data_IF_248237356517
#
_entry.id   IF_248237356517
#
_cell.length_a   1.000
_cell.length_b   1.000
_cell.length_c   1.000
_cell.angle_alpha   90.00
_cell.angle_beta   90.00
_cell.angle_gamma   90.00
#
_symmetry.space_group_name_H-M   'P 1'
#
loop_
_entity.id
_entity.type
_entity.pdbx_description
1 polymer ?
#
# COMPACT_ATOMS: atom_id res chain seq x y z
N UNK A 1 -12.15 25.28 -9.21
CA UNK A 1 -13.26 24.45 -9.22
C UNK A 1 -12.54 22.97 -9.27
N UNK A 2 -12.52 22.41 -7.97
CA UNK A 2 -12.20 20.44 -7.98
C UNK A 2 -13.06 20.17 -8.46
N UNK A 3 -13.16 19.68 -9.74
CA UNK A 3 -13.88 18.64 -10.02
C UNK A 3 -13.69 17.47 -9.65
N UNK A 4 -14.05 16.74 -8.75
CA UNK A 4 -14.07 16.05 -7.87
C UNK A 4 -14.36 14.45 -8.51
N UNK A 5 -14.20 13.86 -9.43
CA UNK A 5 -14.10 12.51 -9.56
C UNK A 5 -14.66 11.78 -8.37
N UNK A 6 -16.02 10.78 -8.88
CA UNK A 6 -16.60 9.83 -7.45
C UNK A 6 -16.25 8.77 -8.45
N UNK A 7 -15.23 8.24 -6.66
CA UNK A 7 -14.70 7.09 -6.66
C UNK A 7 -16.01 5.96 -5.98
N UNK A 8 -15.86 4.81 -6.60
CA UNK A 8 -16.19 3.51 -5.63
C UNK A 8 -15.09 2.19 -5.28
N UNK A 9 -15.46 1.96 -3.37
CA UNK A 9 -14.38 1.81 -3.32
C UNK A 9 -14.50 0.89 -2.28
N UNK A 10 -13.47 0.07 -1.95
CA UNK A 10 -13.64 -0.69 -0.47
C UNK A 10 -13.15 -0.49 0.83
N UNK A 11 -12.83 -0.67 1.55
CA UNK A 11 -12.51 0.17 2.69
C UNK A 11 -11.34 -0.95 3.30
N UNK A 12 -10.10 -0.81 3.10
CA UNK A 12 -9.28 -1.55 3.84
C UNK A 12 -9.49 -1.89 5.66
N UNK A 13 -9.16 -3.24 5.70
CA UNK A 13 -9.08 -3.70 7.46
C UNK A 13 -8.15 -3.18 7.96
N UNK A 14 -8.37 -2.95 9.29
CA UNK A 14 -7.56 -1.88 10.09
C UNK A 14 -6.34 -2.60 10.45
N UNK A 15 -5.76 -3.53 10.17
CA UNK A 15 -4.49 -4.56 10.28
C UNK A 15 -4.37 -5.34 9.12
N UNK A 16 -3.93 -5.37 8.45
CA UNK A 16 -2.56 -5.68 7.28
C UNK A 16 -1.88 -6.80 7.01
N UNK A 17 -1.59 -8.08 6.78
CA UNK A 17 -0.37 -8.44 6.91
C UNK A 17 0.91 -7.30 6.14
N UNK A 18 2.04 -7.63 6.55
CA UNK A 18 3.49 -7.18 5.49
C UNK A 18 3.39 -7.26 4.30
N UNK A 19 3.08 -8.42 3.82
CA UNK A 19 3.24 -8.97 2.32
C UNK A 19 2.06 -8.10 1.62
N UNK A 20 1.29 -7.19 2.06
CA UNK A 20 -0.23 -6.42 1.60
C UNK A 20 0.67 -5.26 1.39
N UNK A 21 1.80 -4.69 1.82
CA UNK A 21 2.73 -3.51 1.95
C UNK A 21 4.00 -3.62 0.44
N UNK A 22 4.34 -2.46 -0.12
CA UNK A 22 5.04 -2.11 -1.23
C UNK A 22 5.82 -1.39 -1.29
N UNK A 23 6.87 -0.81 -1.09
CA UNK A 23 8.30 -0.35 -1.05
C UNK A 23 7.44 1.49 -1.21
N UNK A 24 7.89 2.17 -0.12
CA UNK A 24 7.17 3.63 0.11
C UNK A 24 5.85 3.69 0.83
N UNK A 25 5.81 2.05 1.27
CA UNK A 25 4.39 2.36 1.95
C UNK A 25 4.86 3.06 3.64
N UNK A 26 3.69 3.48 4.22
CA UNK A 26 3.87 4.11 5.39
C UNK A 26 3.08 3.00 6.35
N UNK A 27 3.43 2.66 7.93
CA UNK A 27 2.90 1.60 8.56
C UNK A 27 2.84 2.20 10.20
N UNK A 28 1.98 1.67 10.91
CA UNK A 28 2.70 1.48 12.35
C UNK A 28 2.52 0.17 12.82
N UNK A 29 3.57 0.03 13.67
CA UNK A 29 3.02 -1.38 14.58
C UNK A 29 1.96 -1.75 15.66
N UNK A 30 1.14 -2.35 15.46
CA UNK A 30 0.07 -2.46 16.74
C UNK A 30 0.58 -1.95 18.01
N UNK A 31 1.70 -2.55 18.52
CA UNK A 31 1.89 -2.15 20.00
C UNK A 31 2.62 -0.90 19.96
N UNK A 32 3.39 -0.28 19.13
CA UNK A 32 4.23 0.92 19.20
C UNK A 32 3.59 1.75 18.68
N UNK A 33 3.14 2.71 19.67
CA UNK A 33 2.25 3.88 19.68
C UNK A 33 2.89 4.69 19.24
N UNK A 34 2.47 5.72 18.40
CA UNK A 34 2.98 6.38 17.72
C UNK A 34 4.01 7.22 16.47
N UNK A 35 4.61 5.73 16.55
CA UNK A 35 5.93 5.17 16.02
C UNK A 35 5.42 5.16 14.25
N UNK A 36 6.19 5.79 13.61
CA UNK A 36 5.43 5.50 12.13
C UNK A 36 6.76 5.17 11.27
N UNK A 37 6.61 3.53 10.59
CA UNK A 37 7.66 3.26 9.39
C UNK A 37 7.21 3.16 8.24
N UNK A 38 8.75 3.22 7.58
CA UNK A 38 8.35 3.28 5.90
C UNK A 38 9.15 1.75 5.60
N UNK A 39 8.33 1.12 4.35
CA UNK A 39 8.97 0.45 3.92
C UNK A 39 9.83 0.81 2.83
N UNK A 40 10.99 0.54 3.16
CA UNK A 40 12.10 0.58 1.90
C UNK A 40 12.23 -0.17 0.38
N UNK A 41 11.57 -1.33 1.11
CA UNK A 41 11.70 -2.32 -0.10
C UNK A 41 11.21 -4.01 0.62
N UNK A 42 10.70 -4.20 -0.84
CA UNK A 42 9.86 -5.79 -0.29
C UNK A 42 10.28 -6.78 -1.21
N UNK A 43 11.93 -6.57 -1.39
CA UNK A 43 12.30 -8.38 -2.14
C UNK A 43 12.42 -9.33 -1.40
N UNK A 44 12.09 -10.57 -1.95
CA UNK A 44 12.20 -11.65 -1.53
C UNK A 44 13.65 -11.65 -0.96
N UNK A 45 13.76 -12.59 0.53
CA UNK A 45 14.89 -12.91 0.92
C UNK A 45 15.17 -14.00 0.45
N UNK A 46 16.72 -14.40 -0.08
CA UNK A 46 16.94 -15.80 -0.12
C UNK A 46 17.82 -16.30 1.04
N UNK A 47 17.96 -17.73 1.36
CA UNK A 47 18.50 -18.23 2.45
C UNK A 47 19.97 -18.54 1.91
N UNK A 48 20.95 -17.76 3.20
CA UNK A 48 22.29 -17.83 2.45
C UNK A 48 22.91 -18.86 2.49
N UNK A 49 22.74 -19.74 2.46
CA UNK A 49 23.08 -21.09 2.66
C UNK A 49 22.78 -21.43 1.58
N UNK A 50 21.73 -21.84 1.31
CA UNK A 50 20.78 -23.04 0.29
C UNK A 50 20.47 -22.38 -0.92
N UNK A 51 20.44 -20.67 -0.93
CA UNK A 51 19.96 -19.83 -2.07
C UNK A 51 18.58 -20.04 -3.00
N UNK A 52 17.73 -20.59 -1.75
CA UNK A 52 16.17 -20.56 -1.87
C UNK A 52 15.65 -19.73 -1.63
N UNK A 53 14.74 -19.28 -2.42
CA UNK A 53 14.01 -17.44 -1.89
C UNK A 53 13.14 -18.42 -1.01
N UNK A 54 12.87 -17.61 -0.36
CA UNK A 54 12.35 -17.68 0.92
C UNK A 54 11.07 -16.75 1.28
N UNK A 55 9.80 -17.61 0.48
CA UNK A 55 8.47 -17.00 0.38
C UNK A 55 7.74 -16.75 1.54
N UNK A 56 8.76 -16.76 2.59
CA UNK A 56 7.67 -16.17 3.60
C UNK A 56 8.38 -15.28 4.23
N UNK A 57 9.32 -14.86 4.30
CA UNK A 57 10.11 -13.76 4.53
C UNK A 57 9.56 -12.42 3.28
N UNK A 58 9.00 -11.25 3.71
CA UNK A 58 9.29 -9.80 2.85
C UNK A 58 10.15 -8.93 4.19
N UNK A 59 11.35 -9.03 3.52
CA UNK A 59 12.16 -8.26 3.59
C UNK A 59 11.74 -7.04 3.65
N UNK A 60 11.86 -6.32 4.60
CA UNK A 60 11.04 -5.01 4.95
C UNK A 60 11.90 -4.40 5.53
N UNK A 61 12.46 -2.83 4.87
CA UNK A 61 13.88 -2.10 5.28
C UNK A 61 13.35 -0.81 5.84
N UNK A 62 13.20 -0.94 7.18
CA UNK A 62 13.17 0.26 8.12
C UNK A 62 14.05 1.97 7.40
N UNK A 63 13.51 2.87 7.24
CA UNK A 63 13.96 3.93 7.61
C UNK A 63 13.46 5.29 8.71
N UNK A 64 13.65 4.31 9.80
CA UNK A 64 13.71 5.23 11.58
C UNK A 64 14.88 5.66 11.31
N UNK A 65 14.69 7.07 11.75
CA UNK A 65 16.02 8.02 11.82
C UNK A 65 16.79 7.12 12.86
N UNK A 66 18.56 6.59 13.04
CA UNK A 66 19.09 5.97 13.92
C UNK A 66 18.97 4.16 14.28
N UNK A 67 17.79 4.06 13.19
CA UNK A 67 17.57 2.20 13.39
C UNK A 67 18.31 1.87 12.25
N UNK A 68 18.68 0.38 12.39
CA UNK A 68 19.01 -0.47 11.73
C UNK A 68 17.74 -1.33 10.96
N UNK A 69 18.10 -1.46 9.82
CA UNK A 69 16.85 -2.45 8.77
C UNK A 69 16.59 -3.35 9.25
N UNK A 70 15.84 -3.90 9.89
CA UNK A 70 14.84 -5.08 10.59
C UNK A 70 14.39 -5.76 9.72
N UNK A 71 14.24 -7.04 9.40
CA UNK A 71 13.15 -8.01 8.82
C UNK A 71 11.86 -7.80 9.24
N UNK A 72 10.56 -8.14 8.58
CA UNK A 72 9.13 -8.55 9.48
C UNK A 72 9.28 -9.59 8.49
N UNK A 73 8.23 -10.77 9.06
CA UNK A 73 7.69 -12.09 8.25
C UNK A 73 6.65 -11.25 7.82
N UNK A 74 6.05 -11.80 6.46
CA UNK A 74 4.99 -11.63 5.46
C UNK A 74 3.23 -11.66 6.40
N UNK A 75 3.50 -12.47 7.06
CA UNK A 75 1.89 -12.59 7.91
C UNK A 75 2.18 -11.32 9.01
N UNK A 76 3.60 -10.42 9.12
CA UNK A 76 3.26 -9.44 10.37
C UNK A 76 1.95 -8.93 10.62
N UNK A 77 1.44 -8.29 11.21
CA UNK A 77 0.28 -7.66 11.48
C UNK A 77 0.53 -5.81 11.69
N UNK A 78 0.39 -5.45 10.50
CA UNK A 78 0.80 -3.89 10.50
C UNK A 78 -0.47 -3.32 10.61
N UNK A 79 -0.54 -2.16 11.26
CA UNK A 79 -1.66 -0.44 10.65
C UNK A 79 -1.54 0.27 9.60
N UNK A 80 -2.10 0.12 8.69
CA UNK A 80 -1.50 0.72 7.51
C UNK A 80 -1.58 2.56 7.55
N UNK A 81 -0.90 3.12 7.26
CA UNK A 81 -0.86 4.96 7.64
C UNK A 81 -1.12 5.38 6.50
N UNK A 82 -0.48 5.14 5.17
CA UNK A 82 -0.55 5.41 4.03
C UNK A 82 0.19 4.45 2.52
N UNK A 83 -0.14 4.54 2.02
CA UNK A 83 -0.16 3.32 0.78
C UNK A 83 -0.95 3.94 -0.31
N UNK A 84 0.16 4.78 -0.86
CA UNK A 84 -0.02 5.65 -2.56
C UNK A 84 -0.03 4.67 -3.23
N UNK A 85 -0.94 4.16 -4.47
CA UNK A 85 -1.37 3.62 -5.41
C UNK A 85 -1.75 4.03 -7.04
N UNK A 86 -1.00 3.55 -7.91
CA UNK A 86 -1.58 4.37 -8.99
C UNK A 86 -3.00 2.59 -9.80
N UNK A 87 -3.89 3.32 -9.86
CA UNK A 87 -4.81 2.52 -10.73
C UNK A 87 -5.02 3.11 -11.97
N UNK A 88 -5.25 2.40 -13.09
CA UNK A 88 -6.09 2.71 -14.16
C UNK A 88 -7.54 1.76 -14.47
N UNK A 89 -8.89 3.14 -13.89
CA UNK A 89 -9.77 2.84 -14.07
C UNK A 89 -10.66 2.91 -15.24
N UNK A 90 -11.71 2.06 -15.69
CA UNK A 90 -12.41 2.84 -16.58
C UNK A 90 -13.62 4.08 -15.83
N UNK A 91 -13.73 4.50 -16.79
CA UNK A 91 -15.20 5.60 -16.35
C UNK A 91 -16.47 4.88 -16.01
N UNK A 92 -17.61 4.16 -15.46
CA UNK A 92 -18.28 3.91 -15.69
C UNK A 92 -19.79 4.58 -16.70
N UNK A 93 -19.37 5.85 -16.98
CA UNK A 93 -20.35 6.02 -18.28
C UNK A 93 -20.08 6.29 -19.78
N UNK A 94 -18.33 6.14 -19.77
CA UNK A 94 -17.69 6.57 -20.78
C UNK A 94 -16.76 5.82 -21.32
N UNK A 95 -16.16 4.81 -20.63
CA UNK A 95 -15.21 3.38 -20.69
C UNK A 95 -14.21 4.07 -21.09
N UNK A 96 -13.56 5.52 -20.44
CA UNK A 96 -12.30 6.19 -20.97
C UNK A 96 -11.86 5.97 -19.43
N UNK A 97 -10.27 5.02 -19.70
CA UNK A 97 -9.52 4.51 -18.87
C UNK A 97 -8.76 6.00 -18.56
N UNK A 98 -8.07 6.07 -17.29
CA UNK A 98 -6.97 7.67 -16.86
C UNK A 98 -6.21 6.61 -15.55
N UNK A 99 -5.31 7.10 -15.61
CA UNK A 99 -4.26 6.76 -14.40
C UNK A 99 -5.06 7.61 -12.86
N UNK A 100 -4.80 7.38 -12.33
CA UNK A 100 -5.37 7.55 -10.73
C UNK A 100 -4.51 7.59 -9.89
N UNK A 101 -4.02 8.54 -9.35
CA UNK A 101 -2.86 8.23 -7.91
C UNK A 101 -3.83 8.25 -6.51
N UNK A 102 -4.05 7.78 -5.68
CA UNK A 102 -5.14 7.14 -4.35
C UNK A 102 -4.28 7.10 -3.65
N UNK A 103 -4.10 7.51 -2.41
CA UNK A 103 -3.61 6.91 -0.94
C UNK A 103 -4.83 6.36 -0.68
N UNK A 104 -4.63 4.52 -0.96
CA UNK A 104 -5.67 3.63 -0.55
C UNK A 104 -6.62 3.62 0.86
N UNK A 105 -5.22 3.89 2.07
CA UNK A 105 -5.85 4.38 3.33
C UNK A 105 -7.08 5.06 3.83
N UNK A 106 -6.96 6.45 2.61
CA UNK A 106 -8.08 8.05 2.93
C UNK A 106 -8.97 6.67 1.90
N UNK A 107 -9.20 6.10 0.91
CA UNK A 107 -10.37 6.19 -0.08
C UNK A 107 -10.37 4.48 -0.24
N UNK A 108 -9.64 3.96 0.41
CA UNK A 108 -10.01 2.72 0.47
C UNK A 108 -9.53 1.82 -1.36
N UNK A 109 -10.15 0.55 -1.85
CA UNK A 109 -9.41 -0.26 -2.34
C UNK A 109 -10.18 0.30 -4.08
N UNK A 110 -10.30 1.18 -4.96
CA UNK A 110 -11.22 1.78 -5.65
C UNK A 110 -11.13 0.47 -7.14
N UNK A 111 -12.04 0.26 -7.44
CA UNK A 111 -12.70 -0.36 -8.42
C UNK A 111 -13.46 -0.13 -9.85
N UNK A 112 -14.24 1.25 -9.71
CA UNK A 112 -14.99 2.07 -10.20
C UNK A 112 -14.60 3.58 -10.00
N UNK A 113 -14.66 4.36 -11.18
CA UNK A 113 -14.62 5.73 -11.36
C UNK A 113 -15.75 6.54 -12.07
N UNK A 114 -16.31 7.86 -12.10
CA UNK A 114 -17.00 8.43 -12.56
C UNK A 114 -15.87 9.82 -12.97
N UNK A 115 -15.35 9.74 -14.15
CA UNK A 115 -14.50 10.67 -14.47
C UNK A 115 -15.20 12.13 -14.68
N UNK A 116 -13.89 13.41 -14.84
CA UNK A 116 -14.76 14.59 -14.63
C UNK A 116 -15.81 14.87 -16.00
N UNK A 117 -15.64 14.67 -16.88
CA UNK A 117 -15.73 14.67 -18.33
C UNK A 117 -17.16 14.63 -17.92
N UNK A 118 -17.66 13.39 -17.53
CA UNK A 118 -19.18 12.72 -17.22
C UNK A 118 -19.54 13.55 -15.83
N UNK A 119 -18.11 14.11 -14.90
CA UNK A 119 -19.40 14.52 -13.48
C UNK A 119 -19.93 15.56 -13.93
N UNK A 120 -20.27 16.48 -15.03
CA UNK A 120 -20.48 17.95 -15.23
C UNK A 120 -22.25 17.36 -14.73
#
# INVERSE_FOLDING_TARGET
>A
MHTTSALLADSLPALMPASAFQDGDTFELPFAEGARYKIASTRAHRHPVTGEEITEFRRIEFTAPGSTPALLLAGTPLVPVQMPRTYRLPCLICDTEAPVELDIVRFGIPHQRVCTACAR
#
